data_IF_575648420752
#
_entry.id   IF_575648420752
#
_cell.length_a   1.000
_cell.length_b   1.000
_cell.length_c   1.000
_cell.angle_alpha   90.00
_cell.angle_beta   90.00
_cell.angle_gamma   90.00
#
_symmetry.space_group_name_H-M   'P 1'
#
loop_
_entity.id
_entity.type
_entity.pdbx_description
1 polymer ?
#
# COMPACT_ATOMS: atom_id res chain seq x y z
N UNK A 1 7.58 -4.62 4.68
CA UNK A 1 8.28 -3.75 3.94
C UNK A 1 9.15 -2.83 5.23
N UNK A 2 9.77 -2.06 4.57
CA UNK A 2 10.56 -1.30 5.87
C UNK A 2 11.51 -1.67 6.74
N UNK A 3 11.92 -3.28 6.93
CA UNK A 3 12.63 -3.49 7.88
C UNK A 3 11.94 -4.59 9.11
N UNK A 4 10.36 -3.54 8.88
CA UNK A 4 9.09 -4.23 9.97
C UNK A 4 9.10 -5.72 9.82
N UNK A 5 9.61 -6.54 8.84
CA UNK A 5 9.07 -8.27 8.85
C UNK A 5 10.07 -8.83 9.00
N UNK A 6 10.27 -10.15 9.58
CA UNK A 6 11.54 -10.90 9.37
C UNK A 6 11.71 -11.21 8.03
N UNK A 7 10.63 -11.82 7.25
CA UNK A 7 10.89 -12.11 5.46
C UNK A 7 10.11 -11.00 4.56
N UNK A 8 10.63 -10.30 3.59
CA UNK A 8 9.85 -10.05 2.59
C UNK A 8 10.59 -10.32 1.52
N UNK A 9 9.90 -10.37 0.40
CA UNK A 9 9.98 -10.14 -1.31
C UNK A 9 11.29 -8.72 -1.78
N UNK A 10 10.70 -7.79 -1.07
CA UNK A 10 11.28 -6.44 -1.80
C UNK A 10 11.13 -5.71 -0.73
N UNK A 11 11.67 -4.47 -0.49
CA UNK A 11 11.97 -3.38 0.22
C UNK A 11 10.99 -2.19 -0.60
N UNK A 12 11.05 -2.68 -1.61
CA UNK A 12 10.22 -1.53 -2.46
C UNK A 12 8.83 -1.14 -2.29
N UNK A 13 8.02 0.29 -2.01
CA UNK A 13 6.31 0.32 -1.60
C UNK A 13 6.13 0.23 -3.40
N UNK A 14 5.24 -0.68 -4.11
CA UNK A 14 4.45 -0.94 -4.73
C UNK A 14 2.86 -1.01 -4.30
N UNK A 15 2.30 -0.42 -5.76
CA UNK A 15 0.42 -0.53 -5.94
C UNK A 15 0.34 -2.11 -6.00
N UNK A 16 -0.21 -2.76 -5.11
CA UNK A 16 -1.37 -3.64 -4.81
C UNK A 16 -2.37 -3.30 -5.32
N UNK A 17 -2.86 -3.17 -6.42
CA UNK A 17 -4.42 -2.82 -7.07
C UNK A 17 -5.60 -2.84 -5.82
N UNK A 18 -5.77 -4.31 -5.84
CA UNK A 18 -6.58 -5.10 -4.68
C UNK A 18 -6.35 -4.19 -3.28
N UNK A 19 -5.10 -4.05 -2.69
CA UNK A 19 -5.24 -3.56 -1.58
C UNK A 19 -5.54 -2.55 -1.77
N UNK A 20 -5.51 -1.34 -2.61
CA UNK A 20 -6.02 0.16 -2.40
C UNK A 20 -7.96 0.13 -2.63
N UNK A 21 -8.27 -0.73 -3.74
CA UNK A 21 -9.69 0.03 -4.20
C UNK A 21 -10.61 -0.94 -2.87
N UNK A 22 -10.06 -1.99 -1.99
CA UNK A 22 -10.84 -2.77 -1.42
C UNK A 22 -11.88 -3.29 -2.19
N UNK A 23 -12.14 -3.58 -3.59
CA UNK A 23 -12.98 -4.26 -4.31
C UNK A 23 -12.03 -5.33 -4.86
N UNK A 24 -12.94 -6.43 -5.14
CA UNK A 24 -12.30 -7.95 -5.29
C UNK A 24 -13.14 -7.91 -6.91
N UNK A 25 -11.87 -7.75 -8.04
CA UNK A 25 -12.20 -8.07 -9.69
C UNK A 25 -12.25 -9.50 -9.61
N UNK A 26 -11.05 -10.01 -9.05
CA UNK A 26 -10.94 -11.29 -8.32
C UNK A 26 -11.37 -11.90 -6.78
N UNK A 27 -11.71 -13.01 -6.57
CA UNK A 27 -11.89 -13.22 -5.79
C UNK A 27 -13.25 -13.90 -5.34
N UNK A 28 -14.34 -13.08 -5.71
CA UNK A 28 -15.53 -12.77 -5.36
C UNK A 28 -16.03 -13.01 -4.23
N UNK A 29 -15.10 -13.22 -2.90
CA UNK A 29 -15.47 -13.59 -1.33
C UNK A 29 -15.12 -12.19 -0.74
N UNK A 30 -15.86 -11.78 0.19
CA UNK A 30 -15.33 -10.76 1.22
C UNK A 30 -14.28 -11.50 1.63
N UNK A 31 -14.40 -10.41 3.12
CA UNK A 31 -12.86 -10.96 3.95
C UNK A 31 -13.09 -12.11 5.12
N UNK A 32 -12.16 -12.67 5.64
CA UNK A 32 -13.08 -13.50 7.00
C UNK A 32 -13.39 -13.29 7.80
N UNK A 33 -14.45 -13.70 8.15
CA UNK A 33 -15.66 -13.42 9.12
C UNK A 33 -15.55 -14.57 10.11
N UNK A 34 -14.68 -14.63 11.32
CA UNK A 34 -15.03 -14.96 12.76
C UNK A 34 -16.57 -15.21 13.11
N UNK A 35 -17.17 -17.05 13.74
CA UNK A 35 -18.26 -16.95 13.78
C UNK A 35 -18.50 -16.37 15.49
N UNK A 36 -19.33 -16.31 15.33
CA UNK A 36 -20.17 -15.64 17.15
C UNK A 36 -20.07 -17.12 17.85
N UNK A 37 -19.86 -17.97 17.33
CA UNK A 37 -20.32 -19.86 17.78
C UNK A 37 -19.42 -20.32 17.91
N UNK A 38 -18.04 -19.87 17.35
CA UNK A 38 -16.35 -20.40 16.88
C UNK A 38 -16.90 -21.48 15.70
N UNK A 39 -15.53 -22.21 15.76
CA UNK A 39 -15.20 -23.02 14.48
C UNK A 39 -14.25 -22.39 13.19
N UNK A 40 -14.44 -22.87 12.03
CA UNK A 40 -13.63 -22.15 10.87
C UNK A 40 -14.46 -20.34 10.49
N UNK A 41 -13.24 -19.71 10.09
CA UNK A 41 -13.57 -18.81 9.70
C UNK A 41 -14.78 -19.04 8.24
N UNK A 42 -15.51 -17.91 8.28
CA UNK A 42 -16.50 -17.77 7.29
C UNK A 42 -15.69 -17.05 6.22
N UNK A 43 -16.44 -16.56 4.73
CA UNK A 43 -16.51 -15.74 4.53
C UNK A 43 -18.01 -15.45 3.46
N UNK A 44 -18.25 -14.02 3.22
CA UNK A 44 -19.28 -13.91 2.27
C UNK A 44 -19.47 -14.25 0.66
N UNK A 45 -19.90 -15.05 -0.05
CA UNK A 45 -19.64 -15.02 -1.84
C UNK A 45 -20.28 -13.66 -2.35
N UNK A 46 -19.42 -13.06 -3.27
CA UNK A 46 -20.03 -11.92 -4.07
C UNK A 46 -21.19 -12.72 -5.18
N UNK A 47 -21.94 -13.27 -5.24
CA UNK A 47 -23.13 -13.84 -6.18
C UNK A 47 -23.03 -12.85 -7.54
N UNK A 48 -23.55 -11.78 -6.92
CA UNK A 48 -24.18 -10.30 -7.79
C UNK A 48 -23.05 -9.63 -8.79
N UNK A 49 -21.60 -10.10 -8.22
CA UNK A 49 -20.70 -10.10 -9.34
C UNK A 49 -20.26 -11.09 -10.04
N UNK A 50 -20.68 -12.04 -10.45
CA UNK A 50 -20.42 -13.17 -11.02
C UNK A 50 -19.75 -12.69 -12.38
N UNK A 51 -20.86 -11.71 -13.19
CA UNK A 51 -20.62 -11.27 -14.45
C UNK A 51 -19.25 -10.50 -14.87
N UNK A 52 -18.69 -9.94 -13.62
CA UNK A 52 -17.71 -9.42 -13.66
C UNK A 52 -16.21 -9.42 -12.99
N UNK A 53 -16.38 -11.46 -13.07
CA UNK A 53 -15.69 -11.90 -12.25
C UNK A 53 -13.89 -12.25 -13.52
N UNK A 54 -12.85 -11.93 -12.84
CA UNK A 54 -11.92 -11.96 -13.52
C UNK A 54 -10.75 -13.17 -12.90
N UNK A 55 -10.98 -13.84 -12.11
CA UNK A 55 -9.76 -14.60 -11.13
C UNK A 55 -9.88 -15.44 -12.31
N UNK A 56 -10.33 -16.33 -12.93
CA UNK A 56 -9.26 -17.25 -13.76
C UNK A 56 -8.28 -16.39 -14.51
N UNK A 57 -8.63 -15.79 -15.43
CA UNK A 57 -7.78 -14.42 -16.56
C UNK A 57 -6.46 -14.22 -15.04
N UNK A 58 -6.81 -13.63 -13.81
CA UNK A 58 -5.87 -12.91 -13.09
C UNK A 58 -4.88 -14.18 -13.07
N UNK A 59 -5.23 -15.40 -12.34
CA UNK A 59 -4.78 -16.51 -12.09
C UNK A 59 -3.72 -17.23 -12.92
N UNK A 60 -4.34 -17.26 -14.04
CA UNK A 60 -3.90 -17.88 -15.51
C UNK A 60 -2.51 -16.69 -15.41
N UNK A 61 -2.39 -14.92 -15.60
CA UNK A 61 -1.99 -13.99 -15.87
C UNK A 61 -0.38 -14.42 -15.22
N UNK A 62 -0.76 -14.64 -13.58
CA UNK A 62 0.30 -14.82 -12.87
C UNK A 62 1.46 -15.90 -13.20
N UNK A 63 0.50 -17.04 -13.15
CA UNK A 63 1.21 -18.41 -13.32
C UNK A 63 1.73 -18.49 -14.62
N UNK A 64 1.60 -17.90 -16.10
CA UNK A 64 2.14 -17.57 -17.30
C UNK A 64 3.54 -16.47 -16.70
N UNK A 65 3.20 -15.68 -15.79
CA UNK A 65 4.54 -14.93 -15.92
C UNK A 65 5.43 -15.98 -15.03
N UNK A 66 5.15 -16.70 -14.13
CA UNK A 66 5.64 -17.72 -13.07
C UNK A 66 6.53 -18.68 -13.47
N UNK A 67 6.29 -19.19 -14.70
CA UNK A 67 6.56 -20.05 -15.57
C UNK A 67 7.88 -19.79 -16.29
N UNK A 68 7.90 -18.54 -17.04
CA UNK A 68 8.55 -17.69 -17.29
C UNK A 68 9.82 -17.63 -16.64
N UNK A 69 9.93 -17.35 -15.46
CA UNK A 69 10.99 -17.27 -14.40
C UNK A 69 11.51 -19.12 -14.65
N UNK A 70 12.66 -19.01 -15.19
CA UNK A 70 13.58 -19.81 -14.48
C UNK A 70 13.68 -20.08 -12.95
N UNK A 71 13.56 -20.55 -12.33
CA UNK A 71 13.09 -20.77 -10.79
C UNK A 71 14.31 -21.47 -10.33
N UNK A 72 15.70 -20.78 -10.22
CA UNK A 72 16.58 -21.11 -9.16
C UNK A 72 16.92 -19.74 -8.28
N UNK A 73 16.02 -19.02 -7.71
CA UNK A 73 16.11 -17.83 -7.01
C UNK A 73 16.82 -18.67 -5.29
N UNK A 74 17.88 -18.50 -4.73
CA UNK A 74 17.87 -18.80 -3.69
C UNK A 74 17.85 -17.18 -2.73
N UNK A 75 16.42 -16.76 -2.58
CA UNK A 75 16.25 -15.42 -1.86
C UNK A 75 17.11 -16.11 -0.57
N UNK A 76 17.98 -15.05 0.10
CA UNK A 76 18.18 -15.07 1.57
C UNK A 76 17.35 -13.59 2.73
N UNK A 77 16.68 -14.54 3.41
CA UNK A 77 16.13 -13.36 4.22
C UNK A 77 17.07 -12.08 4.39
N UNK A 78 16.35 -11.00 4.60
CA UNK A 78 17.61 -10.00 5.45
C UNK A 78 17.94 -10.36 6.30
N UNK A 79 19.40 -9.79 6.65
CA UNK A 79 19.92 -9.95 8.09
C UNK A 79 19.57 -8.90 8.75
N UNK A 80 19.60 -8.88 9.93
CA UNK A 80 19.11 -8.25 11.27
C UNK A 80 19.80 -6.68 11.06
N UNK A 81 20.97 -6.68 10.61
CA UNK A 81 21.51 -5.37 10.26
C UNK A 81 20.61 -4.83 8.90
N UNK A 82 20.70 -5.55 7.95
CA UNK A 82 20.20 -4.91 6.92
C UNK A 82 18.20 -4.45 7.32
N UNK A 83 17.82 -5.00 7.83
CA UNK A 83 16.06 -4.78 8.63
C UNK A 83 16.28 -3.60 9.41
N UNK A 84 17.12 -3.58 10.29
CA UNK A 84 17.82 -2.35 11.41
C UNK A 84 18.04 -0.98 10.49
N UNK A 85 18.71 -0.85 9.30
CA UNK A 85 18.88 -0.09 8.25
C UNK A 85 17.83 0.49 7.53
N UNK A 86 16.88 -0.20 7.17
CA UNK A 86 15.74 -0.19 6.40
C UNK A 86 14.50 0.57 7.35
N UNK A 87 14.86 -0.11 8.42
CA UNK A 87 13.41 0.21 9.77
C UNK A 87 13.72 2.01 10.34
N UNK A 88 15.47 2.08 10.11
CA UNK A 88 15.90 3.71 10.53
C UNK A 88 15.42 4.49 9.30
N UNK A 89 15.96 4.24 8.25
CA UNK A 89 15.21 4.67 7.14
C UNK A 89 14.23 5.20 7.26
N UNK A 90 13.16 4.45 7.18
CA UNK A 90 11.69 4.62 7.42
C UNK A 90 11.37 5.75 8.74
N UNK A 91 11.72 5.01 9.59
CA UNK A 91 11.71 6.26 10.77
C UNK A 91 12.37 7.61 10.68
N UNK A 92 13.27 8.01 10.08
CA UNK A 92 13.43 9.54 9.69
C UNK A 92 12.91 10.33 8.91
N UNK A 93 12.22 8.84 7.60
CA UNK A 93 11.28 10.11 7.07
C UNK A 93 9.98 10.41 7.87
N UNK A 94 9.20 9.11 9.04
CA UNK A 94 8.07 9.54 9.09
C UNK A 94 8.82 10.66 9.94
N UNK A 95 9.19 10.89 11.14
CA UNK A 95 10.23 11.69 12.07
C UNK A 95 10.21 13.24 11.46
N UNK A 96 11.22 13.13 9.86
CA UNK A 96 11.43 14.26 8.91
C UNK A 96 9.67 14.83 8.67
N UNK A 97 9.19 14.11 8.32
CA UNK A 97 7.39 14.78 7.83
C UNK A 97 6.72 14.92 8.76
N UNK A 98 6.98 14.37 9.97
CA UNK A 98 6.33 14.55 11.62
C UNK A 98 6.66 16.36 11.97
N UNK A 99 7.83 16.37 11.90
CA UNK A 99 8.71 17.99 12.10
C UNK A 99 8.14 18.82 11.51
N UNK A 100 8.55 18.91 9.77
CA UNK A 100 8.11 19.59 8.80
C UNK A 100 6.35 20.04 8.62
N UNK A 101 5.92 19.47 9.29
CA UNK A 101 4.58 19.61 8.84
C UNK A 101 3.24 19.74 10.79
N UNK A 102 4.11 19.85 11.79
CA UNK A 102 4.04 19.93 12.94
C UNK A 102 2.88 18.78 13.43
N UNK A 103 3.12 17.38 12.95
CA UNK A 103 2.41 16.02 13.28
C UNK A 103 2.77 15.54 15.00
N UNK A 104 2.10 15.86 15.74
CA UNK A 104 2.17 15.36 16.90
C UNK A 104 1.70 14.12 17.30
N UNK A 105 0.93 13.54 16.55
CA UNK A 105 0.17 12.30 16.37
C UNK A 105 0.75 11.37 15.13
N UNK A 106 1.69 10.44 14.67
CA UNK A 106 2.47 9.61 13.99
C UNK A 106 1.28 8.56 13.12
N UNK A 107 0.30 8.40 14.03
CA UNK A 107 -0.96 7.88 13.46
C UNK A 107 -1.50 8.92 11.90
N UNK A 108 -0.99 9.74 12.08
CA UNK A 108 -1.94 10.84 10.87
C UNK A 108 -0.78 10.89 9.86
N UNK A 109 0.22 10.34 10.00
CA UNK A 109 1.27 10.11 8.39
C UNK A 109 0.66 9.10 7.94
N UNK A 110 0.48 8.85 7.12
CA UNK A 110 0.31 7.32 6.06
C UNK A 110 1.17 7.17 5.20
N UNK A 111 2.29 6.14 5.25
CA UNK A 111 3.49 6.11 4.44
C UNK A 111 3.16 4.80 3.05
N UNK A 112 3.36 4.98 2.05
CA UNK A 112 3.28 4.21 1.20
C UNK A 112 1.93 4.44 0.65
N UNK A 113 2.20 3.85 -1.09
CA UNK A 113 1.59 4.55 -2.04
C UNK A 113 -0.12 3.61 -1.57
N UNK A 114 -0.18 2.12 -1.30
CA UNK A 114 -1.25 1.88 -0.82
C UNK A 114 -2.04 2.79 0.66
N UNK A 115 -1.38 3.04 1.33
CA UNK A 115 -1.64 3.75 2.79
C UNK A 115 -2.34 5.08 2.39
N UNK A 116 -1.45 5.83 1.51
CA UNK A 116 -1.28 7.37 1.51
C UNK A 116 -2.89 7.33 0.13
N UNK A 117 -2.99 6.43 -0.61
CA UNK A 117 -4.30 6.27 -2.09
C UNK A 117 -5.66 6.05 -1.29
N UNK A 118 -5.25 5.18 0.21
CA UNK A 118 -6.74 5.07 1.44
C UNK A 118 -6.83 6.04 1.48
N UNK A 119 -6.13 6.87 2.49
CA UNK A 119 -6.19 7.92 2.97
C UNK A 119 -7.13 9.30 2.78
N UNK A 120 -6.68 9.31 1.09
CA UNK A 120 -7.37 10.17 0.35
C UNK A 120 -8.41 9.82 0.14
N UNK A 121 -9.18 8.61 0.08
CA UNK A 121 -10.04 7.79 -0.25
C UNK A 121 -10.90 8.07 0.84
N UNK A 122 -10.90 7.61 1.79
CA UNK A 122 -11.70 7.39 2.91
C UNK A 122 -11.30 8.29 4.51
N UNK A 123 -10.84 9.36 4.31
CA UNK A 123 -10.14 10.55 5.41
C UNK A 123 -9.89 11.98 4.81
N UNK A 124 -10.04 12.88 5.35
CA UNK A 124 -9.54 14.10 5.23
C UNK A 124 -8.16 14.59 5.05
N UNK A 125 -7.74 14.76 3.88
CA UNK A 125 -5.82 14.56 4.00
C UNK A 125 -5.90 16.21 4.24
N UNK A 126 -4.35 16.18 4.77
CA UNK A 126 -3.76 17.46 4.62
C UNK A 126 -3.27 17.84 4.38
N UNK A 127 -1.65 16.85 3.85
CA UNK A 127 -0.68 17.07 2.38
C UNK A 127 -1.14 15.28 1.63
N UNK A 128 -0.99 15.96 0.48
CA UNK A 128 -0.37 14.50 -0.20
C UNK A 128 0.55 14.87 -0.84
N UNK A 129 2.01 13.87 -0.41
CA UNK A 129 3.44 14.14 -1.52
C UNK A 129 3.89 12.75 -1.88
N UNK A 130 4.49 12.93 -3.17
CA UNK A 130 4.90 11.83 -3.72
C UNK A 130 6.50 12.36 -4.06
N UNK A 131 6.82 11.21 -4.34
CA UNK A 131 8.71 11.41 -4.88
C UNK A 131 8.36 12.06 -6.59
N UNK A 132 7.56 11.28 -7.03
CA UNK A 132 7.55 11.78 -8.84
C UNK A 132 6.61 11.53 -9.43
N UNK A 133 6.11 12.58 -9.73
CA UNK A 133 4.60 13.26 -10.15
C UNK A 133 4.53 11.68 -11.46
N UNK A 134 5.85 11.57 -12.19
CA UNK A 134 5.83 10.91 -13.43
C UNK A 134 5.68 9.00 -12.76
N UNK A 135 5.64 8.91 -12.29
CA UNK A 135 5.53 7.37 -11.60
C UNK A 135 4.30 7.27 -11.96
N UNK A 136 4.25 5.73 -12.59
CA UNK A 136 3.39 5.35 -12.94
C UNK A 136 2.75 4.73 -11.90
N UNK A 137 2.95 4.16 -11.02
CA UNK A 137 2.43 3.76 -9.65
C UNK A 137 1.96 4.85 -8.93
N UNK A 138 1.75 6.02 -9.19
CA UNK A 138 0.94 7.45 -8.33
C UNK A 138 -0.10 8.06 -8.93
N UNK A 139 -0.51 7.28 -10.24
CA UNK A 139 -1.18 7.91 -11.14
C UNK A 139 -2.80 8.17 -10.41
N UNK A 140 -2.97 6.89 -9.56
CA UNK A 140 -4.07 6.58 -9.42
C UNK A 140 -4.28 7.46 -8.26
N UNK A 141 -3.34 7.74 -7.27
CA UNK A 141 -3.19 8.84 -6.32
C UNK A 141 -3.62 9.95 -6.62
N UNK A 142 -2.56 10.21 -7.56
CA UNK A 142 -2.47 11.74 -8.51
C UNK A 142 -4.53 12.16 -9.20
N UNK A 143 -4.96 11.46 -9.94
CA UNK A 143 -6.37 11.11 -10.12
C UNK A 143 -7.21 11.64 -8.93
N UNK A 144 -7.03 10.44 -7.62
CA UNK A 144 -8.27 10.83 -6.60
C UNK A 144 -8.02 12.49 -5.93
N UNK A 145 -6.55 13.07 -6.08
CA UNK A 145 -6.27 14.40 -5.69
C UNK A 145 -6.68 15.07 -6.45
N UNK A 146 -6.64 14.98 -7.74
CA UNK A 146 -7.78 16.22 -8.53
C UNK A 146 -8.66 16.20 -8.61
N UNK A 147 -9.36 14.97 -8.35
CA UNK A 147 -10.94 15.08 -8.18
C UNK A 147 -11.41 15.45 -7.08
N UNK A 148 -10.24 15.34 -5.72
CA UNK A 148 -10.88 16.07 -4.66
C UNK A 148 -10.18 17.34 -4.49
N UNK A 149 -9.63 18.31 -5.49
CA UNK A 149 -9.02 19.43 -5.05
C UNK A 149 -7.96 19.48 -4.52
N UNK A 150 -7.40 18.70 -3.96
CA UNK A 150 -6.07 18.28 -3.09
C UNK A 150 -5.09 18.61 -3.75
N UNK A 151 -3.71 19.79 -3.73
CA UNK A 151 -2.86 19.71 -4.00
C UNK A 151 -1.93 18.58 -3.90
N UNK A 152 -0.95 18.22 -4.80
CA UNK A 152 0.14 17.18 -4.59
C UNK A 152 1.64 17.61 -4.79
N UNK A 153 2.27 17.24 -3.74
CA UNK A 153 3.84 18.35 -4.01
C UNK A 153 4.57 17.08 -4.24
N UNK A 154 5.96 17.35 -5.22
CA UNK A 154 6.88 16.68 -5.74
C UNK A 154 7.92 16.94 -4.60
N UNK A 155 8.17 15.96 -3.87
CA UNK A 155 9.60 16.12 -2.96
C UNK A 155 10.86 14.98 -2.91
N UNK A 156 10.70 14.10 -3.52
CA UNK A 156 11.86 13.55 -4.30
C UNK A 156 12.79 12.58 -3.29
N UNK A 157 13.50 12.55 -3.35
CA UNK A 157 14.14 11.20 -2.13
C UNK A 157 14.03 11.66 -0.77
N UNK A 158 13.35 12.62 -0.33
CA UNK A 158 12.75 13.40 1.04
C UNK A 158 11.93 12.48 1.48
N UNK A 159 11.24 11.35 0.67
CA UNK A 159 10.19 9.98 0.83
C UNK A 159 11.13 8.83 1.28
N UNK A 160 11.91 8.89 0.98
CA UNK A 160 13.25 7.60 1.22
C UNK A 160 13.05 6.38 0.75
N UNK A 161 12.13 5.41 1.57
CA UNK A 161 11.62 4.01 1.13
C UNK A 161 10.41 4.20 0.04
N UNK A 162 9.39 5.06 0.86
CA UNK A 162 7.91 5.63 -0.10
C UNK A 162 8.27 6.27 -1.14
N UNK A 163 6.88 5.76 -2.10
CA UNK A 163 6.69 6.43 -3.42
C UNK A 163 5.61 7.71 -2.94
N UNK A 164 5.01 7.28 -1.98
CA UNK A 164 3.87 8.14 -1.54
C UNK A 164 3.54 8.74 -0.18
N UNK A 165 2.96 9.74 0.57
CA UNK A 165 2.74 10.06 1.66
C UNK A 165 1.58 10.93 2.00
N UNK A 166 0.70 10.24 2.70
CA UNK A 166 -0.69 11.31 3.29
C UNK A 166 -0.73 11.31 4.40
N UNK A 167 -0.17 12.84 4.37
CA UNK A 167 -1.00 12.92 6.17
C UNK A 167 -2.24 13.60 6.45
N UNK A 168 -3.07 13.13 6.94
CA UNK A 168 -4.53 13.18 7.31
C UNK A 168 -4.57 14.28 8.42
N UNK A 169 -5.80 15.61 8.19
CA UNK A 169 -5.89 16.43 9.06
C UNK A 169 -5.79 15.78 10.60
N UNK A 170 -6.30 17.01 11.20
CA UNK A 170 -6.08 17.06 12.86
C UNK A 170 -7.48 16.88 12.97
N UNK A 171 -8.51 15.73 13.72
CA UNK A 171 -9.90 16.17 14.26
C UNK A 171 -9.74 16.73 15.75
N UNK A 172 -9.56 17.77 15.88
CA UNK A 172 -9.33 18.67 17.27
C UNK A 172 -10.25 17.94 18.51
#
# INVERSE_FOLDING_TARGET
>A
PCGSAWLAASAEDWVIPSGILGATVSGLVSRSIWPTDGGLHGCVVYEHLQAHDVTRGFIEQIDIQRRQKECALTLAPWTPQQRSELKAAASRVIGALAERFDVNNLNRVKPGIAEATRAVMRRVPDHVLVRNLADSDVQLLLHLTEKAGIPVEEVGDVLGPYRAVTIIRSLG
#
